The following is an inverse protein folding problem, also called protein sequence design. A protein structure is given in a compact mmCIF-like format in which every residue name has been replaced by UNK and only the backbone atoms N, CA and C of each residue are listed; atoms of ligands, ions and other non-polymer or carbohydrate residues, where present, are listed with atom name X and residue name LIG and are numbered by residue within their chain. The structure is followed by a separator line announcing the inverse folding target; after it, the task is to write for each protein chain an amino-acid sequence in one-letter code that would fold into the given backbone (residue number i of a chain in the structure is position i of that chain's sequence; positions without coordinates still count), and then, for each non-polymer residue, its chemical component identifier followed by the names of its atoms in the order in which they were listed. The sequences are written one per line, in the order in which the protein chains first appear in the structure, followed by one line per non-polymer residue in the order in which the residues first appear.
data_IF_348830232427
#
_entry.id   IF_348830232427
#
_cell.length_a   1.000
_cell.length_b   1.000
_cell.length_c   1.000
_cell.angle_alpha   90.00
_cell.angle_beta   90.00
_cell.angle_gamma   90.00
#
_symmetry.space_group_name_H-M   'P 1'
#
loop_
_entity.id
_entity.type
_entity.pdbx_description
1 polymer ?
#
# COMPACT_ATOMS: atom_id res chain seq x y z
N UNK A 1 5.57 9.08 -5.69
CA UNK A 1 7.61 9.23 -6.19
C UNK A 1 7.44 9.69 -7.31
N UNK A 2 8.52 10.82 -8.06
CA UNK A 2 8.73 11.57 -8.93
C UNK A 2 10.35 11.64 -9.59
N UNK A 3 10.91 11.48 -10.35
CA UNK A 3 11.91 12.10 -10.89
C UNK A 3 12.20 13.38 -10.42
N UNK A 4 13.27 13.94 -10.44
CA UNK A 4 14.12 15.34 -9.79
C UNK A 4 15.03 15.75 -10.71
N UNK A 5 15.50 15.23 -11.66
CA UNK A 5 16.37 15.41 -12.70
C UNK A 5 15.84 14.69 -13.75
N UNK A 6 17.10 15.06 -15.18
CA UNK A 6 16.51 14.14 -16.28
C UNK A 6 17.50 13.09 -16.08
N UNK A 7 18.91 12.94 -14.71
CA UNK A 7 19.99 12.41 -14.73
C UNK A 7 19.20 10.58 -13.85
N UNK A 8 19.30 9.84 -14.99
CA UNK A 8 18.67 8.26 -14.77
C UNK A 8 19.47 7.59 -13.19
N UNK A 9 21.07 8.38 -13.22
CA UNK A 9 21.05 7.62 -11.92
C UNK A 9 20.98 8.57 -10.54
N UNK A 10 20.22 9.23 -10.82
CA UNK A 10 19.61 10.37 -9.84
C UNK A 10 18.50 9.72 -8.94
N UNK A 11 18.38 9.29 -7.60
CA UNK A 11 17.60 8.92 -7.10
C UNK A 11 16.06 9.57 -7.06
N UNK A 12 15.24 9.61 -6.98
CA UNK A 12 13.36 9.78 -7.39
C UNK A 12 13.23 10.31 -5.59
N UNK A 13 12.80 12.10 -6.18
CA UNK A 13 11.99 11.71 -4.65
C UNK A 13 10.93 10.71 -4.42
N UNK A 14 11.28 10.06 -3.16
CA UNK A 14 9.72 9.67 -2.60
C UNK A 14 9.81 9.98 -1.45
N UNK A 15 7.98 10.10 -1.44
CA UNK A 15 7.63 10.73 -0.22
C UNK A 15 6.10 9.70 -0.10
N UNK A 16 5.97 9.04 1.32
CA UNK A 16 5.24 8.09 1.51
C UNK A 16 3.92 8.51 2.30
N UNK A 17 4.12 9.92 3.20
CA UNK A 17 2.86 10.28 3.55
C UNK A 17 1.86 9.89 4.92
N UNK A 18 2.73 8.70 5.23
CA UNK A 18 2.41 7.87 6.25
C UNK A 18 1.25 8.47 7.52
N UNK A 19 -0.06 8.18 7.50
CA UNK A 19 -0.85 8.70 8.93
C UNK A 19 -1.24 10.11 8.70
N UNK A 20 -1.08 10.49 7.07
CA UNK A 20 -1.30 11.87 6.58
C UNK A 20 -2.92 11.73 6.53
N UNK A 21 -3.86 10.83 6.53
CA UNK A 21 -4.95 11.11 6.58
C UNK A 21 -6.07 11.20 7.67
N UNK A 22 -7.00 11.66 8.07
CA UNK A 22 -8.02 11.16 8.90
C UNK A 22 -8.48 9.81 9.19
N UNK A 23 -8.53 9.35 8.46
CA UNK A 23 -9.54 7.88 8.32
C UNK A 23 -7.81 7.15 8.59
N UNK A 24 -6.89 6.81 8.04
CA UNK A 24 -6.14 6.44 8.43
C UNK A 24 -5.30 6.08 10.19
N UNK A 25 -5.33 7.53 10.57
CA UNK A 25 -4.75 7.97 12.07
C UNK A 25 -6.22 6.78 12.71
N UNK A 26 -7.37 7.38 12.42
CA UNK A 26 -8.26 6.42 13.01
C UNK A 26 -8.44 4.92 13.03
N UNK A 27 -7.66 4.31 12.15
CA UNK A 27 -7.66 2.89 11.87
C UNK A 27 -6.17 2.65 12.66
N UNK A 28 -5.18 3.63 12.61
CA UNK A 28 -3.99 3.31 13.61
C UNK A 28 -4.16 3.16 14.85
N UNK A 29 -5.25 4.37 15.01
CA UNK A 29 -5.88 3.89 16.82
C UNK A 29 -6.24 3.30 17.28
N UNK A 30 -7.69 2.66 16.42
CA UNK A 30 -8.15 1.82 16.57
C UNK A 30 -7.51 0.36 16.66
N UNK A 31 -6.48 0.30 15.97
CA UNK A 31 -5.68 -1.02 15.53
C UNK A 31 -4.99 -1.33 16.50
N UNK A 32 -4.49 -0.09 17.11
CA UNK A 32 -3.52 -0.58 18.71
C UNK A 32 -4.79 -0.40 20.01
N UNK A 33 -5.98 0.13 20.04
CA UNK A 33 -7.23 -0.75 20.64
C UNK A 33 -7.44 -2.14 20.66
N UNK A 34 -7.44 -2.44 19.36
CA UNK A 34 -7.99 -3.96 18.99
C UNK A 34 -6.63 -4.85 19.53
N UNK A 35 -5.38 -4.67 19.04
CA UNK A 35 -4.67 -5.38 19.99
C UNK A 35 -4.57 -5.53 21.23
N UNK A 36 -4.56 -4.69 21.94
CA UNK A 36 -5.04 -4.76 23.61
C UNK A 36 -5.91 -5.47 23.86
N UNK A 37 -7.11 -5.56 23.46
CA UNK A 37 -8.40 -6.39 23.27
C UNK A 37 -7.65 -7.82 23.67
N UNK A 38 -7.25 -8.10 22.19
CA UNK A 38 -6.96 -9.33 22.00
C UNK A 38 -6.14 -9.97 22.97
N UNK A 39 -5.00 -9.26 23.27
CA UNK A 39 -3.86 -9.66 24.32
C UNK A 39 -4.40 -10.05 25.72
N UNK A 40 -5.51 -9.07 26.01
CA UNK A 40 -6.30 -9.26 27.13
C UNK A 40 -7.19 -10.38 26.96
N UNK A 41 -7.57 -11.11 26.16
CA UNK A 41 -8.47 -12.15 25.84
C UNK A 41 -7.77 -13.18 26.72
N UNK A 42 -8.50 -14.33 27.30
CA UNK A 42 -8.58 -15.32 28.46
C UNK A 42 -7.69 -16.43 27.93
N UNK A 43 -7.57 -16.78 26.75
CA UNK A 43 -6.94 -17.68 25.98
C UNK A 43 -5.69 -17.09 25.93
N UNK A 44 -4.86 -16.04 26.02
CA UNK A 44 -3.36 -15.39 25.75
C UNK A 44 -3.23 -15.19 27.52
N UNK A 45 -4.06 -14.81 28.72
CA UNK A 45 -3.90 -14.76 29.94
C UNK A 45 -2.57 -16.10 30.32
N UNK A 46 -2.24 -17.23 30.11
CA UNK A 46 -1.30 -17.90 30.42
C UNK A 46 0.13 -18.23 29.87
N UNK A 47 0.09 -16.99 28.89
CA UNK A 47 1.49 -16.16 28.74
C UNK A 47 1.75 -15.14 29.31
N UNK A 48 1.40 -14.79 30.06
CA UNK A 48 1.31 -13.12 31.01
C UNK A 48 2.01 -12.24 29.64
N UNK A 49 0.46 -11.64 28.99
CA UNK A 49 1.51 -10.50 27.81
C UNK A 49 1.44 -9.78 28.47
N UNK A 50 2.98 -8.76 28.10
CA UNK A 50 3.19 -7.55 28.87
C UNK A 50 3.25 -6.76 27.86
N UNK A 51 2.47 -5.50 27.61
CA UNK A 51 2.74 -3.96 26.62
C UNK A 51 4.02 -3.45 26.93
N UNK A 52 4.67 -3.93 26.29
CA UNK A 52 6.09 -2.80 26.21
C UNK A 52 6.41 -1.74 25.53
N UNK A 53 5.30 -1.25 24.49
CA UNK A 53 5.30 0.11 23.40
C UNK A 53 3.53 -0.19 22.90
N UNK A 54 3.31 1.15 23.13
CA UNK A 54 3.56 2.46 23.09
C UNK A 54 3.67 2.17 25.25
N UNK A 55 2.93 1.43 26.32
CA UNK A 55 2.38 0.82 27.33
C UNK A 55 1.82 1.72 27.76
N UNK A 56 0.95 1.19 28.72
CA UNK A 56 -0.22 1.33 29.46
C UNK A 56 -0.64 2.50 29.67
N UNK A 57 0.04 3.57 29.61
CA UNK A 57 0.11 4.85 30.46
C UNK A 57 -0.34 5.96 29.24
N UNK A 58 -0.35 5.37 27.67
CA UNK A 58 -0.78 5.94 27.01
C UNK A 58 -2.40 5.48 26.13
N UNK A 59 -3.24 6.14 26.86
CA UNK A 59 -4.45 5.72 27.01
C UNK A 59 -5.59 6.87 26.20
N UNK A 60 -5.31 8.16 25.82
CA UNK A 60 -6.36 9.15 24.96
C UNK A 60 -6.03 8.89 23.49
N UNK A 61 -7.04 9.16 22.77
CA UNK A 61 -7.07 9.01 21.45
C UNK A 61 -5.42 10.04 20.56
N UNK A 62 -5.52 11.19 21.37
CA UNK A 62 -4.59 11.87 20.63
C UNK A 62 -3.13 11.17 21.62
N UNK A 63 -2.67 10.87 22.29
CA UNK A 63 -1.62 10.13 22.85
C UNK A 63 -1.32 8.86 21.78
N UNK A 64 -2.33 7.92 21.36
CA UNK A 64 -2.41 6.96 20.90
C UNK A 64 -1.39 7.64 19.00
N UNK A 65 -2.62 8.05 19.00
CA UNK A 65 -2.26 8.81 17.61
C UNK A 65 -0.68 9.57 17.73
N UNK A 66 0.08 10.08 18.47
CA UNK A 66 1.62 10.54 18.83
C UNK A 66 2.08 8.76 18.65
N UNK A 67 1.71 8.12 19.38
CA UNK A 67 2.58 6.76 19.65
C UNK A 67 2.35 6.03 18.07
N UNK A 68 0.96 6.32 17.58
CA UNK A 68 1.13 5.70 15.88
C UNK A 68 2.37 6.51 15.09
N UNK A 69 2.14 7.82 14.81
CA UNK A 69 3.19 8.50 13.91
C UNK A 69 4.84 8.23 14.80
N UNK A 70 4.97 7.87 15.88
CA UNK A 70 6.35 8.18 16.63
C UNK A 70 7.06 6.50 16.44
N UNK A 71 6.27 5.39 16.65
CA UNK A 71 6.48 4.02 16.97
C UNK A 71 6.16 3.68 14.94
N UNK A 72 5.02 3.82 14.52
CA UNK A 72 4.57 3.47 13.01
C UNK A 72 5.76 3.02 12.35
N UNK A 73 5.66 2.41 11.70
CA UNK A 73 6.75 1.62 10.36
C UNK A 73 5.94 1.00 9.19
N UNK A 74 6.98 1.02 8.33
CA UNK A 74 6.38 0.00 6.83
C UNK A 74 6.66 -1.25 7.38
N UNK A 75 5.88 -2.24 6.49
CA UNK A 75 6.29 -3.88 6.72
C UNK A 75 6.09 -3.79 5.06
N UNK A 76 7.19 -2.76 4.40
CA UNK A 76 7.88 -3.25 3.10
C UNK A 76 6.64 -3.17 2.07
N UNK A 77 5.74 -3.17 2.16
CA UNK A 77 4.44 -3.69 1.10
C UNK A 77 3.88 -2.30 0.10
N UNK A 78 4.65 -1.32 -0.53
CA UNK A 78 4.48 -0.18 -0.73
C UNK A 78 3.80 -0.26 -2.38
N UNK A 79 2.47 -0.31 -3.10
CA UNK A 79 1.89 -0.16 -4.19
C UNK A 79 1.51 1.37 -4.32
N UNK A 80 0.60 0.90 -5.70
CA UNK A 80 -0.21 2.21 -5.83
C UNK A 80 0.65 3.47 -6.37
N UNK A 81 2.15 3.87 -6.97
CA UNK A 81 2.76 4.33 -7.52
C UNK A 81 2.90 4.14 -9.06
N UNK A 82 2.32 3.38 -10.26
CA UNK A 82 1.33 3.34 -10.95
C UNK A 82 0.24 2.90 -11.06
N UNK A 83 -0.51 3.40 -9.98
CA UNK A 83 -2.08 2.58 -9.90
C UNK A 83 -2.60 2.21 -11.66
N UNK A 84 -2.92 1.13 -11.64
CA UNK A 84 -3.93 0.72 -12.50
C UNK A 84 -5.87 1.26 -12.52
N UNK A 85 -6.31 1.34 -13.28
CA UNK A 85 -7.55 1.85 -13.51
C UNK A 85 -8.16 1.70 -14.47
N UNK A 86 -9.76 1.96 -14.58
CA UNK A 86 -10.31 1.94 -15.66
C UNK A 86 -10.11 3.18 -16.71
N UNK A 87 -10.08 2.71 -17.95
CA UNK A 87 -9.60 3.92 -19.27
C UNK A 87 -11.06 3.80 -20.05
N UNK A 88 -11.61 5.10 -20.61
CA UNK A 88 -12.63 4.88 -21.73
C UNK A 88 -12.20 4.44 -22.93
N UNK A 89 -12.98 4.50 -24.05
CA UNK A 89 -12.42 3.96 -25.54
C UNK A 89 -11.57 4.81 -26.10
N UNK A 90 -11.34 6.19 -25.38
CA UNK A 90 -10.52 6.75 -25.74
C UNK A 90 -9.25 6.96 -25.07
N UNK A 91 -8.73 6.03 -24.26
CA UNK A 91 -7.61 6.17 -22.95
C UNK A 91 -7.81 7.43 -21.97
N UNK A 92 -8.70 7.57 -21.43
CA UNK A 92 -9.30 8.83 -21.20
C UNK A 92 -9.32 7.93 -19.68
N UNK A 93 -8.35 7.93 -18.19
CA UNK A 93 -9.09 7.04 -17.32
C UNK A 93 -10.09 8.27 -16.27
N UNK A 94 -10.82 7.53 -15.42
CA UNK A 94 -11.82 7.64 -14.63
C UNK A 94 -11.18 8.60 -13.22
N UNK A 95 -10.08 8.20 -13.19
CA UNK A 95 -9.60 8.73 -11.97
C UNK A 95 -8.04 9.38 -12.28
N UNK A 96 -7.76 10.30 -12.47
CA UNK A 96 -6.71 11.34 -13.18
C UNK A 96 -4.79 10.77 -12.70
N UNK A 97 -5.22 10.40 -11.32
CA UNK A 97 -3.85 9.80 -10.90
C UNK A 97 -3.78 8.50 -11.62
N UNK A 98 -4.53 7.28 -12.56
CA UNK A 98 -4.25 6.11 -13.31
C UNK A 98 -3.15 6.49 -14.10
N UNK A 99 -2.08 5.61 -13.50
CA UNK A 99 -0.88 5.52 -14.76
C UNK A 99 -0.92 4.20 -15.77
N UNK A 100 -1.98 2.93 -15.54
CA UNK A 100 -2.01 2.18 -16.03
C UNK A 100 -3.45 1.85 -16.69
N UNK A 101 -3.57 1.28 -17.69
CA UNK A 101 -4.70 0.55 -18.10
C UNK A 101 -4.86 -0.77 -16.92
N UNK A 102 -6.40 -1.86 -17.20
CA UNK A 102 -6.59 -3.13 -17.06
C UNK A 102 -5.39 -4.28 -17.61
N UNK A 103 -4.54 -3.99 -18.58
CA UNK A 103 -3.66 -4.73 -19.35
C UNK A 103 -1.93 -4.26 -18.40
N UNK A 104 -2.20 -3.07 -17.63
CA UNK A 104 -1.04 -2.84 -17.17
C UNK A 104 0.15 -2.13 -18.18
N UNK A 105 -0.53 -1.95 -19.55
CA UNK A 105 -0.02 -0.53 -20.14
C UNK A 105 0.04 0.68 -19.86
N UNK A 106 1.08 1.64 -19.86
CA UNK A 106 1.26 3.16 -19.76
C UNK A 106 0.80 3.97 -20.55
N UNK A 107 -0.05 4.59 -20.09
CA UNK A 107 -1.43 5.51 -20.67
C UNK A 107 -0.37 6.63 -21.72
N UNK A 108 -0.32 6.48 -22.63
CA UNK A 108 0.34 7.88 -23.29
C UNK A 108 1.45 7.47 -23.45
N UNK A 109 2.11 6.07 -23.55
CA UNK A 109 3.51 5.37 -24.04
C UNK A 109 3.07 3.85 -24.16
N UNK A 110 3.29 3.93 -26.07
CA UNK A 110 3.51 2.85 -26.81
C UNK A 110 4.15 1.33 -25.75
N UNK A 111 3.89 0.40 -26.38
CA UNK A 111 4.35 -0.96 -25.70
C UNK A 111 5.41 -0.66 -24.74
N UNK A 112 5.14 -0.20 -23.43
CA UNK A 112 5.31 -0.17 -22.09
C UNK A 112 4.24 -0.46 -21.32
N UNK A 113 4.44 -1.39 -20.65
CA UNK A 113 3.69 -2.00 -19.34
C UNK A 113 4.84 -1.78 -17.97
N UNK A 114 3.89 -1.78 -16.94
CA UNK A 114 4.33 -1.48 -15.39
C UNK A 114 3.81 -3.00 -14.43
N UNK A 115 4.14 -4.31 -14.60
CA UNK A 115 3.52 -5.60 -13.90
C UNK A 115 4.53 -5.47 -12.91
N UNK A 116 3.82 -4.71 -11.49
CA UNK A 116 4.57 -5.59 -10.38
C UNK A 116 3.57 -5.25 -8.70
N UNK A 117 3.89 -4.82 -7.90
CA UNK A 117 3.16 -3.85 -7.05
C UNK A 117 2.52 -2.49 -6.92
N UNK A 118 3.32 -2.00 -7.55
CA UNK A 118 2.97 -0.65 -7.83
C UNK A 118 1.92 -0.53 -8.86
N UNK A 119 1.43 -1.29 -9.69
CA UNK A 119 0.42 -1.70 -10.66
C UNK A 119 -1.11 -1.46 -9.46
N UNK A 120 -1.10 -2.42 -8.21
CA UNK A 120 -1.96 -2.43 -7.45
C UNK A 120 -2.56 -1.16 -7.19
N UNK A 121 -4.41 -0.44 -7.56
CA UNK A 121 -4.78 0.86 -6.85
C UNK A 121 -4.88 1.07 -5.64
N UNK A 122 -4.76 0.04 -4.61
CA UNK A 122 -5.01 -0.29 -3.34
C UNK A 122 -4.53 -1.50 -2.81
N UNK A 123 -3.86 -1.42 -1.51
CA UNK A 123 -3.23 -2.43 -1.36
C UNK A 123 -4.11 -3.47 -0.34
N UNK A 124 -3.33 -4.93 -0.52
CA UNK A 124 -4.52 -5.66 -0.59
C UNK A 124 -4.84 -6.09 1.41
N UNK A 125 -5.46 -6.72 1.54
CA UNK A 125 -6.16 -7.37 2.83
C UNK A 125 -4.52 -7.56 4.05
N UNK A 126 -3.65 -8.74 3.02
CA UNK A 126 -2.88 -9.24 3.42
C UNK A 126 -1.73 -9.11 2.70
N UNK A 127 -0.30 -9.69 2.42
CA UNK A 127 0.60 -9.83 1.91
C UNK A 127 0.62 -9.58 1.15
N UNK A 128 1.73 -8.50 0.26
CA UNK A 128 0.97 -8.14 -1.30
C UNK A 128 1.90 -9.28 -2.30
N UNK A 129 2.89 -10.14 -1.81
CA UNK A 129 3.28 -11.17 -2.52
C UNK A 129 2.64 -12.45 -3.76
N UNK A 130 1.12 -12.38 -3.00
CA UNK A 130 0.79 -13.71 -3.97
C UNK A 130 -0.07 -12.92 -4.56
N UNK A 131 -0.69 -11.56 -4.35
CA UNK A 131 -1.30 -10.77 -5.46
C UNK A 131 -0.61 -10.30 -6.76
N UNK A 132 0.94 -9.71 -6.09
CA UNK A 132 1.83 -9.50 -7.30
C UNK A 132 2.07 -10.31 -8.33
N UNK A 133 2.43 -11.69 -7.66
CA UNK A 133 2.97 -12.93 -8.91
C UNK A 133 1.44 -13.07 -9.08
N UNK A 134 0.16 -12.93 -9.10
CA UNK A 134 -1.27 -13.20 -9.93
C UNK A 134 -1.14 -12.21 -10.48
N UNK A 135 -0.75 -10.67 -10.31
CA UNK A 135 -0.98 -9.88 -11.39
C UNK A 135 0.38 -10.43 -12.62
N UNK A 136 1.08 -10.54 -12.48
CA UNK A 136 2.34 -11.08 -13.10
C UNK A 136 1.85 -11.82 -14.60
N UNK A 137 1.88 -13.44 -13.71
CA UNK A 137 1.22 -14.20 -14.12
C UNK A 137 0.47 -14.35 -15.83
N UNK A 138 -1.04 -13.87 -14.91
CA UNK A 138 -1.98 -12.99 -15.39
C UNK A 138 -1.71 -12.06 -16.80
N UNK A 139 -0.79 -11.20 -16.43
CA UNK A 139 -0.37 -10.30 -17.79
C UNK A 139 0.15 -11.05 -18.61
N UNK A 140 1.01 -11.75 -17.90
CA UNK A 140 2.64 -12.53 -18.99
C UNK A 140 1.24 -13.37 -19.55
N UNK A 141 0.55 -14.32 -19.50
CA UNK A 141 -0.58 -15.25 -20.13
C UNK A 141 -1.12 -14.18 -21.42
N UNK A 142 -2.00 -12.76 -21.20
CA UNK A 142 -2.45 -12.21 -21.97
C UNK A 142 -1.01 -11.94 -23.30
N UNK A 143 -0.24 -11.30 -22.58
CA UNK A 143 1.15 -11.41 -23.48
C UNK A 143 1.01 -12.43 -24.30
N UNK A 144 0.84 -13.28 -24.09
CA UNK A 144 1.76 -14.36 -24.80
C UNK A 144 0.39 -14.89 -26.05
N UNK A 145 -0.61 -14.85 -25.90
CA UNK A 145 -1.90 -15.00 -26.51
C UNK A 145 -2.05 -14.02 -27.50
N UNK A 146 -1.14 -12.45 -27.50
CA UNK A 146 -1.55 -11.32 -28.61
C UNK A 146 -0.37 -11.53 -29.45
N UNK A 147 0.40 -12.70 -29.19
CA UNK A 147 1.85 -12.97 -30.30
C UNK A 147 1.25 -14.14 -30.97
N UNK A 148 0.33 -15.06 -30.69
CA UNK A 148 0.16 -16.23 -31.39
C UNK A 148 -1.07 -15.84 -32.48
#
# INVERSE_FOLDING_TARGET
VRAVSADPLQDPKIQCNYLSTAEDMAVAVASLRLTRSIMASPALQPYNPKEVLPGLGIQSDQDLEGAARNLGTTIFHPVSTCAMGKVDQYGKAENPNTVLDSECRVRGVARLRVIDASAMPYITSGNTNAPVMLIADTVARKMLAERA
#
